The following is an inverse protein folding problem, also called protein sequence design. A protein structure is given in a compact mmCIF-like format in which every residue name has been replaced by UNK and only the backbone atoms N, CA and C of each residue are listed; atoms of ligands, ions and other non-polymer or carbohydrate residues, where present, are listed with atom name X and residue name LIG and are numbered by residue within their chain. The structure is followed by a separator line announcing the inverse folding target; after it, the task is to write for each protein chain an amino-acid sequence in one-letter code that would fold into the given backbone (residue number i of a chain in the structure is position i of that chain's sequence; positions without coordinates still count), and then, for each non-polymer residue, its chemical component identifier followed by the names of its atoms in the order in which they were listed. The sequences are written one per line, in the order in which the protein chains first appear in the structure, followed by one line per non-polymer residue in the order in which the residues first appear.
data_IF_758428762428
#
_entry.id   IF_758428762428
#
_cell.length_a   1.000
_cell.length_b   1.000
_cell.length_c   1.000
_cell.angle_alpha   90.00
_cell.angle_beta   90.00
_cell.angle_gamma   90.00
#
_symmetry.space_group_name_H-M   'P 1'
#
loop_
_entity.id
_entity.type
_entity.pdbx_description
1 polymer ?
#
# COMPACT_ATOMS: atom_id res chain seq x y z
N UNK A 1 -15.73 -19.71 -28.83
CA UNK A 1 -16.04 -20.38 -28.03
C UNK A 1 -15.43 -19.71 -26.98
N UNK A 2 -15.88 -19.13 -25.70
CA UNK A 2 -14.94 -18.87 -24.39
C UNK A 2 -14.43 -19.90 -24.23
N UNK A 3 -12.74 -19.80 -23.75
CA UNK A 3 -12.03 -20.84 -23.18
C UNK A 3 -12.77 -20.91 -21.33
N UNK A 4 -12.48 -19.71 -20.80
CA UNK A 4 -13.22 -19.09 -19.53
C UNK A 4 -14.89 -19.18 -19.14
N UNK A 5 -15.37 -19.91 -18.14
CA UNK A 5 -16.26 -19.85 -17.63
C UNK A 5 -17.08 -18.60 -17.59
N UNK A 6 -18.52 -18.83 -17.81
CA UNK A 6 -19.40 -16.90 -17.49
C UNK A 6 -19.12 -16.79 -16.28
N UNK A 7 -18.57 -15.34 -16.40
CA UNK A 7 -18.77 -15.15 -14.62
C UNK A 7 -17.61 -14.83 -13.92
N UNK A 8 -16.34 -15.25 -14.80
CA UNK A 8 -14.71 -15.34 -14.92
C UNK A 8 -14.42 -14.37 -14.71
N UNK A 9 -13.65 -14.00 -13.14
CA UNK A 9 -13.41 -12.41 -12.72
C UNK A 9 -11.73 -12.22 -13.63
N UNK A 10 -11.86 -11.17 -14.53
CA UNK A 10 -10.87 -10.55 -14.94
C UNK A 10 -10.23 -9.51 -14.06
N UNK A 11 -8.78 -8.80 -13.76
CA UNK A 11 -8.21 -8.43 -13.12
C UNK A 11 -6.84 -8.22 -12.68
N UNK A 12 -6.00 -7.47 -11.77
CA UNK A 12 -5.07 -7.47 -11.44
C UNK A 12 -4.96 -7.46 -9.61
N UNK A 13 -3.50 -7.51 -9.12
CA UNK A 13 -3.60 -6.81 -7.80
C UNK A 13 -2.43 -6.00 -7.64
N UNK A 14 -2.48 -5.50 -6.26
CA UNK A 14 -1.35 -4.28 -5.53
C UNK A 14 -1.03 -4.72 -4.58
N UNK A 15 -0.01 -4.63 -3.76
CA UNK A 15 0.50 -4.33 -2.28
C UNK A 15 0.71 -3.09 -2.03
N UNK A 16 -0.48 -2.89 -0.60
CA UNK A 16 -0.60 -1.72 0.07
C UNK A 16 0.73 -0.81 0.14
N UNK A 17 1.64 -2.07 0.25
CA UNK A 17 2.86 -0.99 0.80
C UNK A 17 3.83 -1.19 -0.37
N UNK A 18 3.84 -1.82 -1.30
CA UNK A 18 4.28 -1.16 -2.76
C UNK A 18 3.43 0.21 -3.64
N UNK A 19 2.30 0.38 -2.70
CA UNK A 19 1.46 1.34 -3.98
C UNK A 19 0.82 2.53 -3.22
N UNK A 20 0.52 2.40 -2.05
CA UNK A 20 -0.19 3.87 -1.55
C UNK A 20 0.50 4.69 -1.43
N UNK A 21 1.94 4.82 -0.89
CA UNK A 21 1.99 6.10 -0.70
C UNK A 21 1.94 6.52 0.97
N UNK A 22 2.23 8.26 1.01
CA UNK A 22 1.33 8.47 2.37
C UNK A 22 1.79 8.05 3.30
N UNK A 23 3.07 7.48 3.50
CA UNK A 23 3.71 7.00 4.52
C UNK A 23 3.05 7.23 6.10
N UNK A 24 2.65 8.71 6.29
CA UNK A 24 2.67 9.37 7.39
C UNK A 24 1.33 9.84 7.74
N UNK A 25 0.67 10.00 6.52
CA UNK A 25 -0.67 10.01 6.15
C UNK A 25 -1.86 10.16 7.20
N UNK A 26 -3.05 10.52 7.29
CA UNK A 26 -4.27 9.87 7.76
C UNK A 26 -4.02 9.19 9.20
N UNK A 27 -3.05 9.43 10.47
CA UNK A 27 -2.25 9.04 11.21
C UNK A 27 -2.02 7.50 11.03
N UNK A 28 -1.25 7.35 9.88
CA UNK A 28 -0.38 5.97 9.82
C UNK A 28 0.89 5.76 10.29
N UNK A 29 1.24 4.57 10.92
CA UNK A 29 2.80 4.03 11.92
C UNK A 29 3.12 3.50 10.97
N UNK A 30 4.80 3.99 10.97
CA UNK A 30 6.02 3.03 10.38
C UNK A 30 5.56 2.04 10.13
N UNK A 31 6.16 1.19 8.74
CA UNK A 31 6.76 -0.34 8.88
C UNK A 31 8.06 -0.50 8.26
N UNK A 32 8.30 -1.64 8.80
CA UNK A 32 9.76 -2.12 8.13
C UNK A 32 9.91 -1.91 6.80
N UNK A 33 8.75 -1.65 5.97
CA UNK A 33 8.81 -1.33 4.34
C UNK A 33 9.80 0.23 4.29
N UNK A 34 8.99 0.79 5.27
CA UNK A 34 8.90 2.49 5.25
C UNK A 34 10.15 2.68 5.81
N UNK A 35 11.46 1.95 6.22
CA UNK A 35 12.59 1.70 6.79
C UNK A 35 13.56 1.35 5.73
N UNK A 36 12.81 0.72 4.15
CA UNK A 36 14.11 -0.27 3.51
C UNK A 36 14.31 1.15 2.54
N UNK A 37 15.66 2.03 2.18
CA UNK A 37 16.07 2.81 1.55
C UNK A 37 16.02 2.46 -0.06
N UNK A 38 16.40 3.59 -0.64
CA UNK A 38 16.51 3.07 -1.90
C UNK A 38 18.25 3.03 -2.00
N UNK A 39 19.05 2.18 -3.18
CA UNK A 39 20.15 2.73 -3.56
C UNK A 39 21.47 1.71 -2.70
N UNK A 40 22.89 1.74 -2.41
CA UNK A 40 23.52 0.70 -1.88
C UNK A 40 23.11 0.01 -0.80
N UNK A 41 22.70 0.78 0.38
CA UNK A 41 22.32 0.24 1.76
C UNK A 41 21.06 -0.50 1.53
N UNK A 42 19.76 -0.44 0.83
CA UNK A 42 18.83 -1.10 0.63
C UNK A 42 19.11 -2.60 0.93
N UNK A 43 20.18 -3.57 0.23
CA UNK A 43 20.06 -5.04 0.35
C UNK A 43 20.44 -5.32 1.81
N UNK A 44 21.46 -4.08 2.63
CA UNK A 44 21.81 -4.41 3.49
C UNK A 44 20.60 -4.15 4.63
N UNK A 45 19.87 -3.46 4.63
CA UNK A 45 18.59 -3.15 5.33
C UNK A 45 17.68 -4.21 5.37
N UNK A 46 17.33 -4.90 4.19
CA UNK A 46 16.43 -5.87 3.66
C UNK A 46 16.54 -7.24 4.18
N UNK A 47 18.16 -7.53 4.23
CA UNK A 47 18.01 -8.69 4.72
C UNK A 47 18.73 -8.85 5.99
N UNK A 48 18.05 -7.57 6.98
CA UNK A 48 18.83 -7.52 8.83
C UNK A 48 20.20 -7.57 8.74
N UNK A 49 21.21 -7.35 7.56
CA UNK A 49 22.46 -7.08 8.08
C UNK A 49 22.74 -5.65 8.66
N UNK A 50 22.17 -4.50 8.35
CA UNK A 50 21.95 -3.75 9.40
C UNK A 50 20.53 -3.07 9.53
N UNK A 51 20.41 -2.86 11.10
CA UNK A 51 19.52 -2.93 11.69
C UNK A 51 19.06 -1.59 11.52
N UNK A 52 17.79 -0.70 11.18
CA UNK A 52 17.28 0.35 11.01
C UNK A 52 15.99 0.29 12.20
N UNK A 53 16.27 1.72 12.58
CA UNK A 53 14.99 1.79 13.55
C UNK A 53 14.49 3.59 13.74
N UNK A 54 14.98 3.82 12.76
CA UNK A 54 15.00 5.52 12.54
C UNK A 54 15.24 5.45 10.80
N UNK A 55 14.66 6.75 9.99
CA UNK A 55 14.28 7.04 8.77
C UNK A 55 15.77 8.22 8.68
N UNK A 56 16.36 7.78 7.78
CA UNK A 56 17.56 9.41 7.69
C UNK A 56 17.12 10.34 6.44
N UNK A 57 17.66 11.46 6.60
CA UNK A 57 17.36 12.67 5.77
C UNK A 57 17.92 12.53 4.60
N UNK A 58 19.24 12.09 4.61
CA UNK A 58 19.92 11.95 3.67
C UNK A 58 20.00 10.62 2.44
N UNK A 59 18.23 10.04 2.78
CA UNK A 59 18.37 9.02 2.06
C UNK A 59 17.12 8.62 1.36
N UNK A 60 16.66 8.35 0.38
CA UNK A 60 15.32 8.27 -0.36
C UNK A 60 14.55 7.16 0.03
N UNK A 61 13.19 6.71 0.41
CA UNK A 61 12.88 5.88 0.39
C UNK A 61 11.77 5.69 -0.64
N UNK A 62 11.59 4.42 -1.60
CA UNK A 62 10.28 4.21 -2.22
C UNK A 62 9.04 4.40 -1.94
N UNK A 63 8.91 3.41 -0.66
CA UNK A 63 7.42 3.10 -0.16
C UNK A 63 6.79 4.71 0.07
N UNK A 64 7.62 5.61 0.42
CA UNK A 64 6.88 7.18 0.94
C UNK A 64 5.96 7.41 0.22
N UNK A 65 6.06 7.54 -1.55
CA UNK A 65 5.59 7.62 -1.90
C UNK A 65 4.89 6.78 -3.21
N UNK A 66 5.69 5.59 -3.32
CA UNK A 66 5.02 4.23 -4.14
C UNK A 66 4.80 5.15 -5.96
N UNK A 67 3.36 4.77 -5.53
CA UNK A 67 2.70 5.52 -6.85
C UNK A 67 1.21 6.34 -6.68
N UNK A 68 1.62 6.41 -5.25
CA UNK A 68 0.77 7.19 -4.89
C UNK A 68 -1.56 7.59 -4.62
N UNK A 69 -1.18 6.02 -4.34
CA UNK A 69 -2.26 5.26 -4.55
C UNK A 69 -3.26 5.63 -3.77
N UNK A 70 -2.65 6.13 -2.50
CA UNK A 70 -3.91 6.35 -1.30
C UNK A 70 -4.49 8.06 -1.75
N UNK A 71 -3.97 8.75 -2.67
CA UNK A 71 -4.83 9.74 -3.11
C UNK A 71 -5.44 9.37 -4.43
N UNK A 72 -4.97 8.53 -5.35
CA UNK A 72 -5.58 8.49 -6.79
C UNK A 72 -5.98 7.55 -6.97
N UNK A 73 -6.54 6.38 -5.61
CA UNK A 73 -7.08 5.31 -5.95
C UNK A 73 -8.42 5.18 -6.70
N UNK A 74 -9.20 6.59 -6.57
CA UNK A 74 -10.53 6.45 -7.54
C UNK A 74 -10.31 6.93 -9.18
N UNK A 75 -9.24 7.65 -9.25
CA UNK A 75 -8.87 7.84 -10.88
C UNK A 75 -8.30 6.08 -11.23
N UNK A 76 -7.26 5.73 -10.72
CA UNK A 76 -6.32 4.32 -10.90
C UNK A 76 -7.34 3.14 -10.84
N UNK A 77 -8.78 3.06 -10.09
CA UNK A 77 -9.84 2.06 -10.58
C UNK A 77 -10.56 2.28 -11.43
N UNK A 78 -10.80 3.66 -11.93
CA UNK A 78 -11.91 4.16 -12.82
C UNK A 78 -10.64 3.38 -13.78
N UNK A 79 -9.50 4.12 -14.62
CA UNK A 79 -8.61 3.57 -15.68
C UNK A 79 -8.54 1.98 -15.22
N UNK A 80 -8.69 1.00 -14.32
CA UNK A 80 -8.63 -0.43 -14.31
C UNK A 80 -9.98 -1.19 -14.74
N UNK A 81 -11.11 -0.14 -14.55
CA UNK A 81 -12.41 -0.88 -15.32
C UNK A 81 -12.30 -0.37 -16.87
N UNK A 82 -12.11 0.94 -16.90
CA UNK A 82 -11.77 1.12 -18.40
C UNK A 82 -11.03 0.18 -19.39
N UNK A 83 -10.27 -0.61 -18.46
CA UNK A 83 -9.26 -1.54 -19.33
C UNK A 83 -9.97 -3.19 -19.07
N UNK A 84 -11.18 -2.84 -18.43
CA UNK A 84 -12.17 -4.21 -18.35
C UNK A 84 -11.83 -4.74 -17.43
N UNK A 85 -11.42 -4.66 -16.54
CA UNK A 85 -11.31 -5.49 -15.26
C UNK A 85 -12.74 -5.81 -14.53
N UNK A 86 -13.03 -6.52 -13.81
CA UNK A 86 -14.41 -7.04 -13.50
C UNK A 86 -13.77 -7.73 -12.09
N UNK A 87 -12.09 -7.25 -11.11
CA UNK A 87 -12.05 -7.45 -10.05
C UNK A 87 -10.62 -6.95 -9.82
N UNK A 88 -10.45 -6.40 -8.53
CA UNK A 88 -9.19 -5.72 -8.07
C UNK A 88 -9.15 -6.34 -6.89
N UNK A 89 -7.70 -6.69 -6.15
CA UNK A 89 -7.58 -7.34 -5.31
C UNK A 89 -5.99 -6.52 -4.88
N UNK A 90 -6.24 -5.88 -3.18
CA UNK A 90 -5.18 -5.55 -2.52
C UNK A 90 -4.85 -5.84 -1.50
N UNK A 91 -3.34 -5.54 -0.48
CA UNK A 91 -3.61 -5.72 0.65
C UNK A 91 -4.15 -4.70 1.39
N UNK A 92 -4.48 -4.75 2.95
CA UNK A 92 -4.33 -3.59 4.07
C UNK A 92 -3.42 -3.41 4.36
N UNK A 93 -2.86 -2.46 4.66
CA UNK A 93 -1.75 -1.70 5.78
C UNK A 93 -1.95 -1.99 7.37
N UNK A 94 -1.72 -3.02 7.83
CA UNK A 94 -2.04 -2.73 9.42
C UNK A 94 -1.61 -1.80 10.02
N UNK A 95 -1.15 -1.30 10.14
CA UNK A 95 -0.06 -0.10 10.42
C UNK A 95 -0.95 1.65 10.01
N UNK A 96 -1.88 1.08 9.04
CA UNK A 96 -3.02 2.29 8.70
C UNK A 96 -4.01 2.37 9.66
N UNK A 97 -4.31 0.91 10.22
CA UNK A 97 -5.31 0.84 11.04
C UNK A 97 -5.14 0.70 12.50
N UNK A 98 -3.93 -0.05 12.70
CA UNK A 98 -3.17 0.17 13.81
C UNK A 98 -1.53 0.97 13.89
N UNK A 99 -1.40 1.66 13.76
CA UNK A 99 -0.45 2.98 13.84
C UNK A 99 0.65 2.24 14.79
N UNK A 100 0.72 1.77 16.10
CA UNK A 100 2.08 1.10 16.90
C UNK A 100 1.93 -0.21 16.81
N UNK A 101 0.34 -0.91 16.07
CA UNK A 101 0.21 -2.16 16.05
C UNK A 101 -0.55 -3.39 17.33
N UNK A 102 -0.66 -2.14 18.36
CA UNK A 102 -1.72 -3.21 19.17
C UNK A 102 -2.72 -1.74 19.81
N UNK A 103 -3.35 -0.89 19.64
CA UNK A 103 -4.39 0.00 19.82
C UNK A 103 -5.59 -0.80 19.27
N UNK A 104 -5.81 -0.40 21.31
CA UNK A 104 -7.73 -0.88 21.05
C UNK A 104 -8.47 -1.13 20.36
N UNK A 105 -8.86 0.02 20.00
CA UNK A 105 -9.58 0.82 18.54
C UNK A 105 -8.83 1.06 17.48
N UNK A 106 -8.91 0.58 16.31
CA UNK A 106 -8.50 0.98 14.56
C UNK A 106 -8.69 2.49 14.78
N UNK A 107 -7.82 2.74 14.54
CA UNK A 107 -7.71 4.39 13.76
C UNK A 107 -8.88 4.74 12.46
N UNK A 108 -9.72 5.59 12.67
CA UNK A 108 -10.68 6.35 11.69
C UNK A 108 -10.66 6.44 10.60
N UNK A 109 -9.50 7.17 10.01
CA UNK A 109 -9.22 7.83 8.98
C UNK A 109 -8.66 6.81 7.81
N UNK A 110 -7.54 5.53 8.61
CA UNK A 110 -7.37 3.71 7.85
C UNK A 110 -8.38 3.23 7.54
N UNK A 111 -9.49 3.54 8.84
CA UNK A 111 -10.98 2.66 8.22
C UNK A 111 -11.61 3.39 7.11
N UNK A 112 -11.59 4.94 7.43
CA UNK A 112 -12.46 5.19 5.99
C UNK A 112 -11.99 5.58 4.94
N UNK A 113 -10.49 5.69 4.19
CA UNK A 113 -9.61 4.96 3.54
C UNK A 113 -9.80 3.64 2.24
N UNK A 114 -10.23 2.53 3.65
CA UNK A 114 -10.59 1.20 2.94
C UNK A 114 -11.52 0.78 2.93
N UNK A 115 -12.71 1.57 3.55
CA UNK A 115 -14.14 1.38 3.59
C UNK A 115 -14.69 2.67 1.93
N UNK A 116 -13.71 3.50 2.01
CA UNK A 116 -14.39 4.05 0.32
C UNK A 116 -13.82 3.23 -0.60
N UNK A 117 -12.31 2.88 -0.71
CA UNK A 117 -11.53 1.55 -1.57
C UNK A 117 -12.55 0.51 -2.15
N UNK A 118 -13.66 0.42 -0.85
CA UNK A 118 -14.15 -1.49 -1.48
C UNK A 118 -15.17 -0.74 -2.07
N UNK A 119 -16.14 0.45 -1.45
CA UNK A 119 -17.15 1.23 -1.63
C UNK A 119 -17.16 1.94 -3.25
N UNK A 120 -16.18 2.30 -3.92
CA UNK A 120 -16.32 3.28 -4.79
C UNK A 120 -17.06 2.47 -5.97
#
# INVERSE_FOLDING_TARGET
MSVFPQGFLWGGALAANQSEGAYREGGKGLTTVDMIPHGANRLAVKLGKEKRFSLRDDEFYPSHEAIDFYHRYKEDIALMAEMGFTVFRTSIAWSRLYPNGDEPLPNKEGIAFYLSLIHI
#
